data_IF_890852111870
#
_entry.id   IF_890852111870
#
_cell.length_a   1.000
_cell.length_b   1.000
_cell.length_c   1.000
_cell.angle_alpha   90.00
_cell.angle_beta   90.00
_cell.angle_gamma   90.00
#
_symmetry.space_group_name_H-M   'P 1'
#
loop_
_entity.id
_entity.type
_entity.pdbx_description
1 polymer ?
#
# COMPACT_ATOMS: atom_id res chain seq x y z
N UNK A 1 20.99 -16.11 5.85
CA UNK A 1 20.26 -15.70 5.79
C UNK A 1 19.44 -16.47 4.14
N UNK A 2 17.94 -17.25 4.85
CA UNK A 2 17.43 -18.12 3.13
C UNK A 2 17.08 -16.80 2.29
N UNK A 3 16.97 -17.07 0.77
CA UNK A 3 16.77 -16.61 0.15
C UNK A 3 15.47 -15.96 0.36
N UNK A 4 14.79 -14.47 -0.19
CA UNK A 4 13.47 -14.10 0.27
C UNK A 4 12.64 -14.36 -1.37
N UNK A 5 13.78 -13.29 -1.94
CA UNK A 5 13.01 -13.04 -4.09
C UNK A 5 13.54 -14.44 -4.27
N UNK A 6 12.49 -14.60 -5.16
CA UNK A 6 13.09 -15.13 -6.33
C UNK A 6 13.28 -13.47 -7.43
N UNK A 7 14.85 -13.68 -7.61
CA UNK A 7 15.81 -12.74 -8.18
C UNK A 7 15.06 -12.44 -9.72
N UNK A 8 15.54 -14.20 -9.76
CA UNK A 8 14.98 -14.10 -11.64
C UNK A 8 13.96 -13.80 -12.04
N UNK A 9 12.45 -14.12 -12.04
CA UNK A 9 11.14 -13.59 -11.90
C UNK A 9 11.13 -12.26 -11.32
N UNK A 10 11.46 -12.05 -10.27
CA UNK A 10 11.37 -10.04 -10.13
C UNK A 10 12.04 -9.21 -11.05
N UNK A 11 13.17 -9.76 -12.22
CA UNK A 11 13.64 -9.34 -13.06
C UNK A 11 13.03 -9.22 -14.55
N UNK A 12 12.23 -10.15 -14.69
CA UNK A 12 11.34 -10.86 -15.46
C UNK A 12 10.05 -9.69 -15.67
N UNK A 13 9.42 -9.65 -14.38
CA UNK A 13 8.57 -8.60 -14.46
C UNK A 13 8.90 -6.95 -14.41
N UNK A 14 10.34 -6.57 -14.26
CA UNK A 14 10.71 -5.74 -14.10
C UNK A 14 11.20 -5.19 -15.79
N UNK A 15 11.33 -6.19 -16.58
CA UNK A 15 11.45 -5.84 -17.81
C UNK A 15 10.16 -5.63 -18.38
N UNK A 16 9.12 -6.72 -18.52
CA UNK A 16 8.19 -6.25 -18.97
C UNK A 16 7.20 -5.15 -18.64
N UNK A 17 7.37 -5.00 -17.40
CA UNK A 17 6.68 -3.37 -16.90
C UNK A 17 7.51 -2.45 -17.42
N UNK A 18 9.15 -2.19 -17.91
CA UNK A 18 10.08 -1.06 -18.64
C UNK A 18 9.67 -1.46 -20.23
N UNK A 19 9.00 -2.26 -20.90
CA UNK A 19 8.64 -2.58 -22.12
C UNK A 19 7.09 -1.92 -22.45
N UNK A 20 6.36 -2.29 -21.27
CA UNK A 20 4.96 -1.27 -21.60
C UNK A 20 4.53 0.16 -20.62
N UNK A 21 5.88 0.21 -20.50
CA UNK A 21 5.26 2.16 -19.86
C UNK A 21 6.44 2.51 -20.08
N UNK A 22 5.81 4.23 -20.56
CA UNK A 22 6.15 5.52 -21.08
C UNK A 22 7.40 5.83 -20.49
N UNK A 23 8.89 6.18 -20.67
CA UNK A 23 10.08 6.80 -19.98
C UNK A 23 9.72 8.01 -19.00
N UNK A 24 10.44 8.01 -17.74
CA UNK A 24 9.62 8.81 -16.91
C UNK A 24 8.52 8.54 -15.74
N UNK A 25 7.31 7.68 -16.78
CA UNK A 25 6.26 7.65 -15.68
C UNK A 25 6.43 6.70 -14.42
N UNK A 26 6.74 6.19 -14.14
CA UNK A 26 7.30 5.50 -12.89
C UNK A 26 7.99 6.62 -11.89
N UNK A 27 9.11 7.43 -12.05
CA UNK A 27 9.44 8.62 -11.53
C UNK A 27 8.25 9.37 -11.26
N UNK A 28 6.89 9.89 -12.03
CA UNK A 28 5.99 10.86 -11.78
C UNK A 28 5.09 9.72 -10.54
N UNK A 29 4.80 8.91 -10.60
CA UNK A 29 4.34 8.35 -9.79
C UNK A 29 4.78 8.21 -8.32
N UNK A 30 6.08 7.99 -8.26
CA UNK A 30 6.77 7.79 -6.97
C UNK A 30 7.25 9.40 -6.22
N UNK A 31 6.86 10.63 -7.75
CA UNK A 31 6.42 12.11 -6.95
C UNK A 31 5.38 12.14 -6.12
N UNK A 32 4.49 11.37 -7.04
CA UNK A 32 3.01 11.47 -6.61
C UNK A 32 2.93 11.09 -5.37
N UNK A 33 3.13 10.12 -4.77
CA UNK A 33 3.54 9.11 -3.53
C UNK A 33 4.35 10.00 -2.46
N UNK A 34 5.33 10.84 -2.63
CA UNK A 34 6.10 11.91 -2.14
C UNK A 34 5.18 12.77 -1.84
N UNK A 35 4.22 13.20 -2.55
CA UNK A 35 3.27 14.71 -2.30
C UNK A 35 2.50 13.83 -1.15
N UNK A 36 1.54 12.49 -1.75
CA UNK A 36 0.69 11.98 -0.67
C UNK A 36 1.28 11.60 0.65
N UNK A 37 2.47 11.05 0.61
CA UNK A 37 3.32 11.10 2.02
C UNK A 37 3.26 12.66 3.01
N UNK A 38 3.86 13.64 1.98
CA UNK A 38 3.79 15.09 2.67
C UNK A 38 2.36 15.13 3.13
N UNK A 39 1.29 15.03 2.59
CA UNK A 39 0.15 15.41 3.01
C UNK A 39 -0.77 14.51 4.35
N UNK A 40 0.18 13.08 4.29
CA UNK A 40 0.10 12.41 5.62
C UNK A 40 0.96 12.96 7.05
N UNK A 41 1.76 13.21 6.41
CA UNK A 41 2.78 13.47 7.66
C UNK A 41 2.21 14.94 8.20
N UNK A 42 1.97 16.35 7.43
CA UNK A 42 1.17 17.30 7.51
C UNK A 42 0.37 17.37 8.38
N UNK A 43 -0.45 15.99 8.64
CA UNK A 43 -1.74 16.01 9.40
C UNK A 43 -1.10 14.63 10.58
N UNK A 44 -0.73 14.03 10.17
CA UNK A 44 -0.58 12.77 11.38
C UNK A 44 1.09 12.15 11.95
N UNK A 45 1.87 13.47 11.85
CA UNK A 45 3.17 13.16 12.35
C UNK A 45 3.15 13.49 13.76
N UNK A 46 2.51 13.94 14.34
CA UNK A 46 2.66 13.92 16.19
C UNK A 46 1.10 13.60 16.57
N UNK A 47 1.22 13.37 17.63
CA UNK A 47 0.21 12.76 18.72
C UNK A 47 -0.83 14.29 18.65
N UNK A 48 -0.11 15.74 18.61
CA UNK A 48 -1.25 17.08 18.69
C UNK A 48 -1.70 17.20 17.31
N UNK A 49 -1.49 16.95 16.39
CA UNK A 49 -1.92 17.03 15.01
C UNK A 49 -3.03 16.15 14.73
N UNK A 50 -2.96 14.52 15.49
CA UNK A 50 -4.12 13.46 15.14
C UNK A 50 -5.08 14.62 15.87
N UNK A 51 -4.79 14.84 16.72
CA UNK A 51 -5.87 15.51 17.90
C UNK A 51 -6.61 16.28 17.29
N UNK A 52 -6.04 17.35 16.83
CA UNK A 52 -6.59 18.22 16.40
C UNK A 52 -7.40 18.12 14.32
N UNK A 53 -7.54 16.97 14.25
CA UNK A 53 -8.22 16.51 13.32
C UNK A 53 -9.77 17.03 13.29
N UNK A 54 -10.17 17.11 12.64
CA UNK A 54 -11.85 17.32 12.05
C UNK A 54 -12.09 16.22 11.30
N UNK A 55 -13.87 16.21 11.53
CA UNK A 55 -14.06 14.66 10.49
C UNK A 55 -14.06 15.34 8.88
N UNK A 56 -13.41 16.23 8.14
CA UNK A 56 -13.41 16.82 7.18
C UNK A 56 -11.82 16.32 6.89
N UNK A 57 -10.57 16.41 7.70
CA UNK A 57 -9.22 15.81 7.85
C UNK A 57 -9.30 14.53 8.01
N UNK A 58 -10.21 13.90 8.53
CA UNK A 58 -10.32 12.14 8.54
C UNK A 58 -11.04 11.54 6.83
N UNK A 59 -12.07 12.59 6.59
CA UNK A 59 -13.09 12.05 5.40
C UNK A 59 -11.37 12.15 4.34
N UNK A 60 -10.80 13.56 4.30
CA UNK A 60 -9.97 13.46 2.92
C UNK A 60 -8.68 12.46 3.36
N UNK A 61 -8.28 11.98 4.45
CA UNK A 61 -7.53 11.19 4.70
C UNK A 61 -7.87 9.76 3.87
N UNK A 62 -9.48 9.00 4.39
CA UNK A 62 -10.03 8.10 3.98
C UNK A 62 -10.33 8.03 2.07
N UNK A 63 -9.88 9.45 1.55
CA UNK A 63 -10.40 9.37 0.35
C UNK A 63 -9.23 9.12 -0.18
N UNK A 64 -7.61 9.86 0.61
CA UNK A 64 -6.36 9.57 -0.73
C UNK A 64 -5.65 7.85 -0.28
N UNK A 65 -6.59 6.97 0.78
CA UNK A 65 -6.43 5.08 0.78
C UNK A 65 -7.42 4.48 -0.29
N UNK A 66 -6.81 3.42 -1.34
CA UNK A 66 -7.55 3.08 -2.31
C UNK A 66 -8.39 2.72 -1.61
N UNK A 67 -8.84 1.52 -0.87
CA UNK A 67 -10.06 0.82 -0.09
C UNK A 67 -10.87 1.51 0.75
N UNK A 68 -10.60 2.72 0.94
CA UNK A 68 -11.34 3.55 1.87
C UNK A 68 -12.02 4.73 0.81
N UNK A 69 -12.02 5.09 0.22
CA UNK A 69 -12.42 6.26 -1.15
C UNK A 69 -13.23 6.43 -1.26
N UNK A 70 -14.19 5.07 -1.49
CA UNK A 70 -16.01 5.19 -1.81
C UNK A 70 -16.67 4.82 -0.69
N UNK A 71 -16.28 4.35 0.69
CA UNK A 71 -17.08 4.17 1.66
C UNK A 71 -16.39 5.29 3.00
N UNK A 72 -15.74 6.28 2.55
CA UNK A 72 -14.67 6.77 3.67
C UNK A 72 -16.17 8.06 4.16
N UNK A 73 -17.49 8.10 3.82
CA UNK A 73 -18.53 8.41 4.57
C UNK A 73 -19.10 7.69 5.26
N UNK A 74 -19.85 6.90 4.58
CA UNK A 74 -19.94 5.70 5.46
C UNK A 74 -19.33 4.97 6.75
N UNK A 75 -17.97 5.31 6.60
CA UNK A 75 -16.88 4.97 7.76
C UNK A 75 -17.14 6.17 8.91
N UNK A 76 -16.99 7.30 8.45
CA UNK A 76 -17.16 8.28 9.86
C UNK A 76 -18.57 8.23 10.34
N UNK A 77 -19.71 8.31 9.30
CA UNK A 77 -21.12 8.65 9.71
C UNK A 77 -21.60 7.51 10.52
N UNK A 78 -21.41 6.13 10.14
CA UNK A 78 -21.85 5.04 10.37
C UNK A 78 -21.52 4.26 11.15
N UNK A 79 -19.57 4.07 11.15
CA UNK A 79 -19.15 3.01 11.66
C UNK A 79 -18.09 3.59 12.81
N UNK A 80 -17.84 4.39 12.38
CA UNK A 80 -16.54 4.91 13.66
C UNK A 80 -16.37 6.43 14.22
N UNK A 81 -16.69 6.48 15.56
CA UNK A 81 -16.88 7.75 15.90
C UNK A 81 -15.26 8.54 15.93
N UNK A 82 -15.87 10.13 15.56
CA UNK A 82 -14.25 10.64 15.65
C UNK A 82 -12.95 10.49 16.31
N UNK A 83 -13.71 10.69 17.81
CA UNK A 83 -13.02 10.50 18.45
C UNK A 83 -11.58 9.10 19.45
N UNK A 84 -12.49 8.26 18.98
CA UNK A 84 -12.28 6.82 18.85
C UNK A 84 -11.29 6.92 17.55
N UNK A 85 -11.60 7.16 16.13
CA UNK A 85 -10.54 6.96 15.34
C UNK A 85 -9.52 8.03 15.40
N UNK A 86 -9.86 9.53 15.84
CA UNK A 86 -8.26 10.04 16.41
C UNK A 86 -7.27 9.78 17.08
N UNK A 87 -8.22 8.58 18.08
CA UNK A 87 -7.42 8.27 19.05
C UNK A 87 -6.78 6.78 18.94
N UNK A 88 -7.08 5.94 17.92
CA UNK A 88 -7.05 4.43 17.00
C UNK A 88 -5.73 4.91 16.33
N UNK A 89 -6.25 6.14 15.43
CA UNK A 89 -4.82 6.45 14.60
C UNK A 89 -3.60 6.84 15.39
N UNK A 90 -3.59 7.64 16.19
CA UNK A 90 -2.95 8.05 17.48
C UNK A 90 -2.11 6.72 17.95
N UNK A 91 -2.95 5.91 18.43
CA UNK A 91 -2.41 4.69 18.87
C UNK A 91 -1.60 3.56 18.09
N UNK A 92 -2.10 3.77 16.98
CA UNK A 92 -1.40 3.15 15.51
C UNK A 92 -0.03 3.78 15.57
N UNK A 93 0.52 5.00 15.58
CA UNK A 93 1.38 5.68 14.88
C UNK A 93 2.06 6.02 16.03
N UNK A 94 1.86 5.99 17.45
CA UNK A 94 2.68 7.33 18.16
C UNK A 94 3.28 6.52 19.06
N UNK A 95 2.08 5.38 19.76
CA UNK A 95 2.33 4.50 21.15
C UNK A 95 4.00 4.02 20.87
N UNK A 96 4.47 3.55 22.11
CA UNK A 96 5.85 2.95 22.48
C UNK A 96 5.86 1.48 22.22
N UNK A 97 4.66 0.89 22.21
CA UNK A 97 4.32 -0.46 22.14
C UNK A 97 4.86 -1.01 20.70
N UNK A 98 5.44 -2.57 20.54
CA UNK A 98 6.12 -2.41 19.15
C UNK A 98 4.88 -2.62 18.02
N UNK A 99 5.39 -2.21 17.33
CA UNK A 99 4.52 -1.86 15.72
C UNK A 99 3.13 -3.03 15.24
N UNK A 100 3.85 -4.84 15.71
CA UNK A 100 2.74 -5.50 15.49
C UNK A 100 1.65 -5.67 16.47
N UNK A 101 1.83 -5.41 17.59
CA UNK A 101 0.88 -5.10 18.71
C UNK A 101 0.37 -3.92 18.54
N UNK A 102 0.86 -2.80 18.60
CA UNK A 102 -0.44 -1.86 17.57
C UNK A 102 -0.87 -1.95 16.31
N UNK A 103 -0.30 -2.44 15.27
CA UNK A 103 -1.10 -3.02 13.90
C UNK A 103 -2.37 -3.84 14.13
N UNK A 104 -2.46 -4.82 15.35
CA UNK A 104 -2.77 -5.67 15.61
C UNK A 104 -4.56 -5.25 16.38
N UNK A 105 -3.83 -4.90 17.63
CA UNK A 105 -4.68 -4.02 18.21
C UNK A 105 -5.75 -2.78 17.25
N UNK A 106 -5.24 -2.02 15.94
CA UNK A 106 -5.76 -1.49 14.85
C UNK A 106 -6.85 -1.88 14.44
N UNK A 107 -6.37 -3.19 13.88
CA UNK A 107 -7.32 -4.01 13.39
C UNK A 107 -8.37 -4.70 14.26
N UNK A 108 -7.88 -4.80 15.47
CA UNK A 108 -9.16 -5.82 16.35
C UNK A 108 -10.28 -4.69 16.76
N UNK A 109 -9.43 -3.44 17.13
CA UNK A 109 -10.88 -2.13 17.19
C UNK A 109 -11.69 -1.52 16.02
N UNK A 110 -11.05 -2.54 14.99
CA UNK A 110 -12.37 -1.86 13.90
C UNK A 110 -12.80 -3.09 12.90
N UNK A 111 -13.28 -4.01 14.27
CA UNK A 111 -13.68 -5.28 13.66
C UNK A 111 -15.66 -5.08 12.72
N UNK A 112 -15.54 -3.47 13.13
CA UNK A 112 -17.04 -3.63 12.25
C UNK A 112 -16.47 -3.31 10.59
N UNK A 113 -15.79 -2.85 10.67
CA UNK A 113 -15.30 -3.08 9.02
C UNK A 113 -15.06 -4.53 8.18
N UNK A 114 -14.68 -4.46 6.99
CA UNK A 114 -13.91 -5.26 6.59
C UNK A 114 -12.76 -5.55 6.34
N UNK A 115 -12.67 -6.99 7.27
CA UNK A 115 -10.93 -7.49 7.32
C UNK A 115 -9.73 -6.79 6.19
N UNK A 116 -9.91 -6.55 4.80
CA UNK A 116 -9.13 -6.30 4.02
C UNK A 116 -9.08 -5.02 4.45
N UNK A 117 -10.31 -4.15 4.52
CA UNK A 117 -10.00 -2.44 5.11
C UNK A 117 -9.11 -2.22 6.14
N UNK A 118 -8.89 -2.85 6.73
CA UNK A 118 -8.70 -2.53 8.26
C UNK A 118 -7.11 -2.82 8.22
N UNK A 119 -6.62 -4.03 7.31
CA UNK A 119 -4.93 -4.20 6.63
C UNK A 119 -4.33 -3.21 5.92
N UNK A 120 -5.03 -3.08 5.03
CA UNK A 120 -4.80 -1.62 3.89
C UNK A 120 -5.03 -0.27 4.83
N UNK A 121 -6.18 -0.08 5.34
CA UNK A 121 -5.50 1.41 6.26
C UNK A 121 -5.00 1.36 7.08
N UNK A 122 -3.93 0.51 8.05
CA UNK A 122 -3.36 0.22 8.83
C UNK A 122 -2.32 0.54 8.45
N UNK A 123 -1.73 -0.14 6.79
CA UNK A 123 -0.38 -0.37 6.30
C UNK A 123 -0.20 1.46 5.52
N UNK A 124 -1.35 1.46 5.08
CA UNK A 124 -1.40 3.35 4.55
C UNK A 124 -1.05 4.04 5.33
N UNK A 125 -1.80 4.11 6.05
CA UNK A 125 -1.64 4.97 7.61
C UNK A 125 -0.11 5.03 8.15
N UNK A 126 0.54 4.07 8.23
CA UNK A 126 1.90 4.21 8.73
C UNK A 126 3.01 3.77 7.65
N UNK A 127 3.32 3.53 6.29
CA UNK A 127 3.90 3.93 5.56
C UNK A 127 3.88 5.01 4.68
N UNK A 128 2.82 5.69 4.52
CA UNK A 128 2.52 7.51 4.32
C UNK A 128 3.08 8.37 5.65
N UNK A 129 2.70 8.40 6.46
CA UNK A 129 3.08 8.66 7.77
C UNK A 129 4.86 8.64 7.80
N UNK A 130 5.26 7.71 8.21
CA UNK A 130 6.65 7.38 7.99
C UNK A 130 7.06 6.32 7.33
N UNK A 131 7.51 7.02 5.87
CA UNK A 131 7.70 6.04 4.68
C UNK A 131 9.51 5.30 5.40
N UNK A 132 10.33 6.24 5.78
CA UNK A 132 11.83 5.60 6.38
C UNK A 132 11.38 4.26 7.41
N UNK A 133 10.31 4.17 7.83
CA UNK A 133 10.17 3.55 9.27
C UNK A 133 9.27 2.05 9.35
N UNK A 134 8.20 2.29 8.40
CA UNK A 134 7.07 1.63 8.16
C UNK A 134 6.78 1.55 6.94
N UNK A 135 6.20 0.00 6.51
CA UNK A 135 5.96 -0.83 5.47
C UNK A 135 4.75 -0.76 4.59
N UNK A 136 4.43 -0.44 3.46
CA UNK A 136 3.24 -0.18 2.81
C UNK A 136 2.70 -1.94 2.75
N UNK A 137 1.51 -2.13 3.14
CA UNK A 137 0.82 -3.02 3.27
C UNK A 137 -0.74 -3.19 2.82
N UNK A 138 -0.55 -4.10 1.42
CA UNK A 138 -2.21 -3.50 0.94
C UNK A 138 -2.60 -4.89 0.41
N UNK A 139 -4.18 -5.13 0.12
CA UNK A 139 -4.32 -6.45 -0.02
C UNK A 139 -3.76 -6.93 -1.87
N UNK A 140 -3.27 -6.10 -2.35
CA UNK A 140 -2.97 -6.29 -3.78
C UNK A 140 -1.70 -6.71 -3.91
N UNK A 141 -1.00 -6.06 -2.53
CA UNK A 141 0.17 -6.91 -2.33
C UNK A 141 0.71 -8.10 -1.66
N UNK A 142 -0.52 -8.35 -0.47
CA UNK A 142 -0.71 -9.66 -0.28
C UNK A 142 -1.92 -9.59 0.79
N UNK A 143 -3.01 -10.90 -0.13
CA UNK A 143 -4.40 -11.09 0.65
C UNK A 143 -4.06 -12.13 1.25
N UNK A 144 -4.02 -12.13 2.41
CA UNK A 144 -4.30 -13.64 3.45
C UNK A 144 -5.45 -14.49 3.00
N UNK A 145 -6.15 -13.79 3.13
CA UNK A 145 -7.96 -14.91 2.76
C UNK A 145 -7.50 -15.95 1.30
N UNK A 146 -6.92 -15.24 0.45
CA UNK A 146 -6.38 -15.85 -0.92
C UNK A 146 -5.55 -16.35 -1.21
N UNK A 147 -4.23 -16.01 -0.57
CA UNK A 147 -2.72 -15.95 -0.42
C UNK A 147 -2.42 -16.04 -2.48
N UNK A 148 -2.58 -14.78 -2.58
CA UNK A 148 -2.56 -13.98 -3.53
C UNK A 148 -2.30 -12.47 -3.55
N UNK A 149 -1.47 -11.68 -5.10
CA UNK A 149 -0.80 -10.34 -4.39
C UNK A 149 0.19 -10.59 -5.48
N UNK A 150 1.27 -9.35 -5.84
CA UNK A 150 2.28 -8.76 -5.94
C UNK A 150 3.57 -9.43 -5.31
N UNK A 151 3.49 -10.15 -4.44
CA UNK A 151 5.01 -10.20 -3.04
C UNK A 151 4.87 -11.91 -3.51
N UNK A 152 3.82 -12.62 -3.27
CA UNK A 152 3.89 -14.50 -3.96
C UNK A 152 4.38 -14.55 -5.51
N UNK A 153 4.30 -13.37 -6.31
CA UNK A 153 5.79 -13.32 -7.53
C UNK A 153 6.73 -13.02 -7.59
N UNK A 154 6.73 -12.54 -6.71
CA UNK A 154 8.30 -12.37 -6.50
C UNK A 154 9.25 -12.74 -5.58
N UNK A 155 8.51 -13.46 -4.59
CA UNK A 155 9.36 -13.98 -3.13
C UNK A 155 9.35 -15.46 -3.64
N UNK A 156 10.44 -16.53 -2.71
CA UNK A 156 10.32 -17.87 -3.15
C UNK A 156 9.51 -18.69 -2.31
N UNK A 157 8.77 -19.58 -3.25
CA UNK A 157 7.98 -20.30 -2.70
C UNK A 157 7.56 -21.15 -1.40
N UNK A 158 8.87 -21.00 -0.65
CA UNK A 158 9.29 -21.35 0.75
C UNK A 158 8.76 -20.49 1.40
N UNK A 159 8.54 -18.81 0.94
CA UNK A 159 8.60 -17.88 2.12
C UNK A 159 7.29 -17.90 2.44
N UNK A 160 6.79 -18.27 3.56
CA UNK A 160 5.42 -17.60 4.55
C UNK A 160 5.01 -16.37 4.74
N UNK A 161 4.31 -15.66 4.32
CA UNK A 161 3.75 -14.03 4.93
C UNK A 161 2.81 -14.55 5.81
N UNK A 162 2.63 -15.89 6.21
CA UNK A 162 1.15 -16.02 7.34
C UNK A 162 1.95 -15.38 8.96
N UNK A 163 1.42 -14.82 9.93
CA UNK A 163 1.81 -14.69 11.30
C UNK A 163 0.49 -14.95 11.90
N UNK A 164 0.18 -15.82 13.16
CA UNK A 164 -0.28 -15.82 14.25
C UNK A 164 -1.72 -14.48 14.02
N UNK A 165 -0.81 -13.34 14.12
CA UNK A 165 -2.28 -11.93 14.15
C UNK A 165 -2.18 -11.07 12.68
N UNK A 166 -2.50 -10.51 12.46
CA UNK A 166 -1.87 -9.27 11.92
C UNK A 166 -1.04 -8.68 11.71
N UNK A 167 -0.43 -8.53 12.69
CA UNK A 167 0.47 -7.85 13.43
C UNK A 167 1.70 -8.95 13.07
N UNK A 168 1.83 -9.90 12.97
CA UNK A 168 3.38 -10.86 12.79
C UNK A 168 3.01 -11.35 10.94
N UNK A 169 1.77 -10.93 10.23
CA UNK A 169 2.06 -10.86 9.37
C UNK A 169 2.66 -9.77 8.30
N UNK A 170 2.25 -8.36 9.39
CA UNK A 170 2.97 -7.01 8.95
C UNK A 170 4.39 -7.01 9.17
N UNK A 171 4.80 -8.16 9.78
CA UNK A 171 6.29 -7.91 10.25
C UNK A 171 6.87 -8.47 8.97
N UNK A 172 6.52 -9.99 8.55
CA UNK A 172 6.73 -10.36 7.69
C UNK A 172 6.47 -10.28 6.10
N UNK A 173 5.45 -9.23 5.73
CA UNK A 173 5.18 -8.47 4.66
C UNK A 173 6.74 -7.17 4.26
N UNK A 174 6.71 -6.72 5.76
CA UNK A 174 8.05 -5.82 6.07
C UNK A 174 9.10 -6.30 5.37
N UNK A 175 9.43 -7.46 5.85
CA UNK A 175 10.79 -7.94 6.05
C UNK A 175 10.92 -8.33 4.28
N UNK A 176 9.76 -9.24 3.40
CA UNK A 176 9.89 -9.29 2.43
C UNK A 176 9.49 -8.05 1.45
N UNK A 177 9.38 -6.55 1.63
CA UNK A 177 9.51 -5.60 1.21
C UNK A 177 11.25 -5.40 1.25
N UNK A 178 11.89 -5.27 2.07
CA UNK A 178 13.36 -5.05 2.66
C UNK A 178 13.92 -5.77 1.27
N UNK A 179 13.65 -7.09 1.08
CA UNK A 179 14.39 -7.85 0.26
C UNK A 179 14.22 -7.81 -0.81
N UNK A 180 12.93 -7.49 -0.99
CA UNK A 180 12.53 -6.99 -2.63
C UNK A 180 13.45 -5.59 -3.31
N UNK A 181 13.31 -4.73 -2.26
CA UNK A 181 13.48 -3.21 -2.61
C UNK A 181 15.55 -3.99 -2.66
N UNK A 182 16.13 -4.49 -1.77
CA UNK A 182 17.88 -4.64 -2.10
C UNK A 182 17.77 -5.33 -3.53
N UNK A 183 17.48 -6.10 -3.96
CA UNK A 183 17.36 -6.92 -4.94
C UNK A 183 17.32 -5.85 -6.10
N UNK A 184 15.92 -4.89 -5.78
CA UNK A 184 16.17 -3.98 -6.74
C UNK A 184 17.10 -2.88 -6.70
N UNK A 185 17.63 -2.55 -5.82
CA UNK A 185 19.25 -1.89 -5.55
C UNK A 185 20.20 -2.62 -6.41
N UNK A 186 20.64 -3.68 -5.69
CA UNK A 186 21.59 -4.92 -6.31
C UNK A 186 21.02 -5.19 -7.94
N UNK A 187 20.42 -4.84 -8.56
CA UNK A 187 19.98 -5.01 -9.72
C UNK A 187 19.85 -3.58 -10.89
N UNK A 188 19.99 -2.73 -10.03
CA UNK A 188 20.26 -1.22 -10.61
C UNK A 188 18.98 -0.45 -10.89
N UNK A 189 18.05 -0.67 -10.19
CA UNK A 189 16.31 -0.30 -10.31
C UNK A 189 16.25 0.72 -9.54
N UNK A 190 17.18 1.40 -8.90
CA UNK A 190 17.46 2.69 -8.43
C UNK A 190 16.66 4.38 -8.45
N UNK A 191 17.04 4.44 -9.96
CA UNK A 191 16.38 5.10 -10.58
C UNK A 191 14.85 6.03 -10.64
N UNK A 192 14.02 4.72 -9.57
CA UNK A 192 12.64 5.30 -9.59
C UNK A 192 12.36 6.10 -8.26
N UNK A 193 13.18 5.70 -7.16
CA UNK A 193 12.91 6.86 -6.32
C UNK A 193 13.83 6.54 -5.14
N UNK A 194 14.25 7.78 -4.45
CA UNK A 194 15.35 7.16 -3.11
C UNK A 194 14.62 6.53 -1.55
N UNK A 195 13.30 6.22 -1.53
CA UNK A 195 12.53 6.01 -0.76
C UNK A 195 12.10 4.35 -1.21
N UNK A 196 11.26 3.80 -0.30
CA UNK A 196 10.50 2.65 -0.10
C UNK A 196 9.42 2.82 -1.37
N UNK A 197 8.86 4.00 -2.20
CA UNK A 197 7.96 4.17 -3.15
C UNK A 197 8.45 3.58 -3.86
N UNK A 198 10.06 3.70 -4.51
CA UNK A 198 10.21 3.06 -5.78
C UNK A 198 9.83 1.43 -5.74
N UNK A 199 9.93 0.80 -4.91
CA UNK A 199 9.48 -0.40 -3.96
C UNK A 199 7.75 -0.68 -4.39
N UNK A 200 7.22 0.28 -3.93
CA UNK A 200 5.89 0.33 -3.77
C UNK A 200 5.05 0.25 -5.60
N UNK A 201 5.63 1.12 -6.12
CA UNK A 201 5.57 1.67 -7.40
C UNK A 201 6.06 0.32 -8.62
N UNK A 202 7.28 -0.69 -8.51
CA UNK A 202 7.56 -1.87 -8.66
C UNK A 202 6.31 -2.72 -8.34
N UNK A 203 6.13 -3.36 -7.38
CA UNK A 203 5.34 -4.20 -6.98
C UNK A 203 3.47 -3.73 -7.51
N UNK A 204 3.14 -2.64 -7.69
CA UNK A 204 2.24 -1.98 -8.48
C UNK A 204 2.00 -2.40 -9.87
N UNK A 205 3.09 -2.51 -10.30
CA UNK A 205 3.67 -2.89 -11.63
C UNK A 205 2.60 -4.24 -12.12
N UNK A 206 3.80 -5.24 -11.04
CA UNK A 206 3.74 -6.63 -11.15
C UNK A 206 2.49 -6.95 -10.80
N UNK A 207 1.73 -6.23 -9.96
CA UNK A 207 0.44 -6.82 -9.38
C UNK A 207 -0.48 -6.10 -10.41
N UNK A 208 -0.62 -5.08 -11.58
CA UNK A 208 -1.20 -4.74 -12.65
C UNK A 208 -1.02 -5.74 -14.19
N UNK A 209 0.43 -6.47 -14.19
CA UNK A 209 0.52 -7.28 -15.31
C UNK A 209 -0.03 -8.28 -14.39
N UNK A 210 0.24 -9.07 -13.39
CA UNK A 210 -0.40 -10.20 -12.54
C UNK A 210 -2.50 -9.95 -13.11
N UNK A 211 -3.08 -8.93 -12.30
CA UNK A 211 -4.31 -8.76 -12.60
C UNK A 211 -4.89 -8.97 -14.23
N UNK A 212 -3.81 -8.01 -15.16
CA UNK A 212 -4.12 -8.77 -16.49
C UNK A 212 -4.28 -9.81 -17.21
N UNK A 213 -2.81 -10.37 -16.94
CA UNK A 213 -2.93 -12.05 -17.37
C UNK A 213 -4.41 -12.90 -16.61
N UNK A 214 -5.06 -12.28 -15.42
CA UNK A 214 -6.05 -13.17 -14.81
C UNK A 214 -7.28 -13.01 -15.44
N UNK A 215 -7.07 -11.76 -15.21
CA UNK A 215 -8.48 -11.41 -16.14
C UNK A 215 -8.91 -11.53 -18.18
N UNK A 216 -7.10 -11.30 -18.55
CA UNK A 216 -7.40 -11.72 -19.79
C UNK A 216 -7.42 -13.41 -20.33
N UNK A 217 -7.33 -13.72 -19.27
CA UNK A 217 -7.68 -15.56 -19.48
C UNK A 217 -8.73 -15.92 -19.00
N UNK A 218 -10.19 -14.90 -18.59
CA UNK A 218 -11.39 -15.00 -18.21
C UNK A 218 -12.36 -14.12 -18.93
N UNK A 219 -12.19 -13.37 -20.01
CA UNK A 219 -12.79 -12.53 -20.64
C UNK A 219 -12.27 -12.32 -22.18
N UNK A 220 -13.89 -11.77 -22.92
CA UNK A 220 -13.58 -11.99 -23.81
C UNK A 220 -12.93 -10.33 -24.79
N UNK A 221 -12.34 -10.89 -26.04
CA UNK A 221 -11.54 -9.54 -26.38
C UNK A 221 -11.75 -7.95 -26.34
N UNK A 222 -13.46 -7.70 -26.11
CA UNK A 222 -13.98 -6.19 -26.11
C UNK A 222 -13.77 -6.40 -24.92
N UNK A 223 -13.94 -6.82 -23.56
CA UNK A 223 -13.60 -6.20 -22.46
C UNK A 223 -12.10 -5.80 -22.25
N UNK A 224 -11.40 -6.11 -22.90
CA UNK A 224 -9.89 -5.84 -22.50
C UNK A 224 -9.37 -4.33 -23.31
N UNK A 225 -10.77 -3.59 -24.04
CA UNK A 225 -10.16 -2.38 -24.22
C UNK A 225 -10.56 -1.61 -23.00
N UNK A 226 -12.28 -1.95 -22.49
CA UNK A 226 -12.71 -1.13 -20.77
C UNK A 226 -11.26 -1.23 -19.56
N UNK A 227 -10.02 -1.91 -19.58
CA UNK A 227 -8.95 -1.96 -18.86
C UNK A 227 -8.13 -0.24 -18.86
N UNK A 228 -7.96 0.37 -17.20
CA UNK A 228 -7.59 1.24 -17.57
C UNK A 228 -5.83 0.61 -18.02
N UNK A 229 -5.11 2.02 -18.67
CA UNK A 229 -3.87 1.24 -18.58
C UNK A 229 -2.51 1.25 -17.63
N UNK A 230 -1.67 0.15 -17.75
CA UNK A 230 -0.70 0.20 -16.58
C UNK A 230 -0.86 1.18 -15.93
N UNK A 231 -0.30 2.30 -16.32
CA UNK A 231 -0.07 3.45 -15.04
C UNK A 231 -1.04 3.96 -14.49
N UNK A 232 -2.13 4.07 -15.38
CA UNK A 232 -3.13 4.37 -14.48
C UNK A 232 -4.11 3.78 -13.41
N UNK A 233 -3.77 2.13 -13.68
CA UNK A 233 -4.21 1.38 -12.66
C UNK A 233 -3.34 1.43 -11.58
N UNK A 234 -2.00 1.53 -11.98
CA UNK A 234 -0.94 2.17 -10.83
C UNK A 234 -1.31 2.80 -10.27
N UNK A 235 -1.60 3.70 -10.63
CA UNK A 235 -1.90 5.45 -9.47
C UNK A 235 -3.33 5.07 -8.81
N UNK A 236 -4.11 4.15 -9.53
CA UNK A 236 -5.54 3.82 -8.57
C UNK A 236 -5.28 3.40 -7.04
N UNK A 237 -4.36 1.91 -7.57
CA UNK A 237 -4.54 1.11 -6.14
C UNK A 237 -3.28 1.43 -5.36
N UNK A 238 -2.32 2.73 -5.24
CA UNK A 238 -1.59 3.12 -5.04
C UNK A 238 -2.24 4.56 -4.29
N UNK A 239 -3.82 4.83 -4.88
CA UNK A 239 -4.54 5.86 -3.91
C UNK A 239 -3.97 7.07 -4.67
N UNK A 240 -2.90 7.55 -5.64
CA UNK A 240 -2.62 8.65 -5.70
C UNK A 240 -3.93 8.87 -7.13
N UNK A 241 -4.46 8.30 -8.28
CA UNK A 241 -5.25 8.79 -9.04
C UNK A 241 -6.23 10.16 -9.13
N UNK A 242 -6.22 10.54 -9.60
CA UNK A 242 -6.87 12.15 -9.57
C UNK A 242 -6.72 12.94 -8.18
N UNK A 243 -6.01 13.02 -7.32
CA UNK A 243 -5.58 13.55 -6.44
C UNK A 243 -5.24 15.13 -7.14
N UNK A 244 -6.52 16.00 -6.36
CA UNK A 244 -6.32 17.40 -6.93
C UNK A 244 -5.33 18.00 -5.78
N UNK A 245 -4.51 18.85 -6.48
CA UNK A 245 -3.65 19.40 -5.57
C UNK A 245 -4.22 20.28 -4.65
N UNK A 246 -3.66 20.18 -3.50
CA UNK A 246 -4.41 21.19 -2.29
C UNK A 246 -4.23 22.45 -2.81
N UNK A 247 -5.17 23.31 -2.95
CA UNK A 247 -4.91 24.82 -3.17
C UNK A 247 -5.06 25.23 -1.93
N UNK A 248 -3.88 25.83 -1.83
CA UNK A 248 -3.38 26.64 -0.27
C UNK A 248 -4.31 27.75 -0.33
#
# INVERSE_FOLDING_TARGET
MSQVVDTETAREFMKETMEKIQEGSLEMIAGELEVKSGFFQERLSTPEKVQALTETDLFEILRHIFCTRRTAKKILEEKVKTDTFKTLISDLLHKSDPVEKRFSNFCDKLDMLDVNIRYDLAGELLHYTFPDRYWLWCRWMWDPKVKTGSLPLVTTSDYSFEGSDPGETYLKIGKALIFVHQVGEAAGFQNISRNLFGTSVFLSCVYVIYAYTVLRMRMTQEFNKVMPGLTEFSRRILGVHHLKPVNN
#
